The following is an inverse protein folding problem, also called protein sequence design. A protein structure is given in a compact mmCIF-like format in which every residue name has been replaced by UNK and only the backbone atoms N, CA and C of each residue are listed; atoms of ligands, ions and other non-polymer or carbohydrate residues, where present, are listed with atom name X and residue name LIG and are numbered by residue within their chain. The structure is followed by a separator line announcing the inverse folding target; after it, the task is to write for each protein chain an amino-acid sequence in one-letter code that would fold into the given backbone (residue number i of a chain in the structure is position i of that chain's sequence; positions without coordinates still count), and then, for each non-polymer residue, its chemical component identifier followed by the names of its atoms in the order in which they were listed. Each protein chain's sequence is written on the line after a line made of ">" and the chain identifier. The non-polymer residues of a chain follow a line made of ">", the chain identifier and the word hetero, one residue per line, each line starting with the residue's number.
data_IF_658434486930
#
_entry.id   IF_658434486930
#
_cell.length_a   1.000
_cell.length_b   1.000
_cell.length_c   1.000
_cell.angle_alpha   90.00
_cell.angle_beta   90.00
_cell.angle_gamma   90.00
#
_symmetry.space_group_name_H-M   'P 1'
#
loop_
_entity.id
_entity.type
_entity.pdbx_description
1 polymer ?
#
# COMPACT_ATOMS: atom_id res chain seq x y z
N UNK A 1 -25.34 -19.27 12.54
CA UNK A 1 -25.31 -18.50 12.16
C UNK A 1 -24.24 -17.37 12.63
N UNK A 2 -23.29 -17.27 12.10
CA UNK A 2 -22.47 -16.87 12.75
C UNK A 2 -21.52 -15.62 11.33
N UNK A 3 -21.20 -14.63 12.33
CA UNK A 3 -21.09 -13.51 11.44
C UNK A 3 -19.80 -12.89 10.66
N UNK A 4 -19.59 -12.25 9.70
CA UNK A 4 -19.08 -10.76 10.31
C UNK A 4 -19.18 -10.70 8.68
N UNK A 5 -19.87 -8.70 8.42
CA UNK A 5 -19.38 -7.88 7.04
C UNK A 5 -18.01 -8.20 6.45
N UNK A 6 -17.24 -8.35 5.51
CA UNK A 6 -16.56 -8.00 4.94
C UNK A 6 -16.29 -6.72 4.15
N UNK A 7 -16.63 -5.49 4.56
CA UNK A 7 -16.53 -4.59 3.14
C UNK A 7 -15.81 -4.67 2.43
N UNK A 8 -15.98 -5.28 1.65
CA UNK A 8 -14.97 -5.06 -0.05
C UNK A 8 -14.90 -3.68 -0.18
N UNK A 9 -13.60 -2.99 0.70
CA UNK A 9 -13.04 -1.37 0.00
C UNK A 9 -13.02 -1.63 -1.73
N UNK A 10 -13.88 -1.39 -1.99
CA UNK A 10 -14.02 -1.32 -4.00
C UNK A 10 -13.53 0.18 -4.00
N UNK A 11 -12.36 0.89 -3.46
CA UNK A 11 -11.53 2.08 -4.01
C UNK A 11 -11.19 2.28 -5.38
N UNK A 12 -10.79 2.76 -6.10
CA UNK A 12 -10.39 2.12 -7.49
C UNK A 12 -9.43 1.88 -7.73
N UNK A 13 -9.18 0.19 -8.26
CA UNK A 13 -8.18 -0.38 -8.05
C UNK A 13 -7.26 -0.16 -9.00
N UNK A 14 -6.22 0.17 -8.14
CA UNK A 14 -5.34 0.84 -9.51
C UNK A 14 -4.59 -0.13 -10.35
N UNK A 15 -4.03 0.29 -11.42
CA UNK A 15 -3.50 -0.24 -12.57
C UNK A 15 -2.13 -0.97 -12.41
N UNK A 16 -1.89 -0.80 -11.26
CA UNK A 16 -0.36 -1.18 -10.83
C UNK A 16 -0.28 -2.53 -10.36
N UNK A 17 0.85 -3.30 -10.63
CA UNK A 17 1.23 -4.57 -10.11
C UNK A 17 2.66 -4.15 -9.54
N UNK A 18 2.96 -4.84 -8.45
CA UNK A 18 4.16 -5.32 -7.83
C UNK A 18 4.71 -6.45 -8.23
N UNK A 19 6.00 -6.14 -8.20
CA UNK A 19 7.05 -7.58 -8.61
C UNK A 19 8.34 -7.90 -7.39
N UNK A 20 7.88 -9.07 -6.14
CA UNK A 20 9.21 -9.45 -5.80
C UNK A 20 10.31 -10.09 -6.67
N UNK A 21 11.27 -9.55 -6.90
CA UNK A 21 12.63 -10.09 -7.64
C UNK A 21 13.18 -11.21 -6.90
N UNK A 22 12.57 -11.63 -5.37
CA UNK A 22 13.70 -12.89 -4.86
C UNK A 22 12.81 -14.04 -4.93
N UNK A 23 11.24 -13.49 -4.89
CA UNK A 23 10.34 -14.55 -4.85
C UNK A 23 9.38 -14.80 -6.14
N UNK A 24 10.00 -14.43 -7.00
CA UNK A 24 8.83 -13.85 -7.90
C UNK A 24 7.58 -13.68 -8.37
N UNK A 25 6.81 -13.62 -6.58
CA UNK A 25 5.85 -13.03 -6.77
C UNK A 25 5.38 -11.76 -7.53
N UNK A 26 4.02 -11.96 -8.09
CA UNK A 26 3.55 -10.57 -8.36
C UNK A 26 1.70 -10.55 -8.23
N UNK A 27 1.47 -9.45 -7.31
CA UNK A 27 0.09 -9.02 -7.27
C UNK A 27 -0.03 -7.29 -7.76
N UNK A 28 -1.37 -7.30 -7.56
CA UNK A 28 -1.74 -5.93 -7.46
C UNK A 28 -0.97 -4.79 -6.32
N UNK A 29 -0.62 -3.40 -6.51
CA UNK A 29 -0.47 -2.72 -5.59
C UNK A 29 -1.19 -2.67 -3.98
N UNK A 30 -3.00 -2.65 -4.21
CA UNK A 30 -3.64 -3.13 -3.83
C UNK A 30 -3.93 -4.80 -3.06
N UNK A 31 -3.01 -5.35 -3.32
CA UNK A 31 -3.20 -7.08 -3.34
C UNK A 31 -2.34 -7.11 -1.92
N UNK A 32 -1.71 -8.72 -1.92
CA UNK A 32 -0.85 -8.89 -0.71
C UNK A 32 -0.55 -8.74 -0.71
N UNK A 33 0.69 -7.51 0.13
CA UNK A 33 2.00 -6.88 0.23
C UNK A 33 1.82 -6.39 1.57
N UNK A 34 2.81 -6.41 2.35
CA UNK A 34 3.32 -6.34 3.57
C UNK A 34 3.63 -4.30 3.61
N UNK A 35 2.60 -4.02 4.10
CA UNK A 35 2.61 -2.45 4.32
C UNK A 35 2.86 -1.75 5.02
N UNK A 36 4.01 -0.92 5.30
CA UNK A 36 3.97 -0.07 6.64
C UNK A 36 4.00 1.17 6.20
N UNK A 37 4.17 2.66 7.30
CA UNK A 37 4.00 3.95 7.72
C UNK A 37 5.02 4.42 7.91
N UNK A 38 5.73 4.80 7.98
CA UNK A 38 6.73 5.69 8.64
C UNK A 38 6.78 7.13 8.09
N UNK A 39 7.82 8.41 9.09
CA UNK A 39 7.40 9.44 9.08
C UNK A 39 9.54 9.85 8.82
N UNK A 40 9.26 10.55 7.92
CA UNK A 40 10.81 10.93 7.72
C UNK A 40 10.89 12.36 7.47
N UNK A 41 11.68 13.36 8.33
CA UNK A 41 11.73 14.78 7.77
C UNK A 41 10.23 15.74 8.10
N UNK A 42 9.38 15.30 8.86
CA UNK A 42 8.37 15.67 8.36
C UNK A 42 7.62 14.86 7.42
N UNK A 43 8.07 14.49 6.62
CA UNK A 43 6.97 13.91 5.70
C UNK A 43 6.69 12.60 5.67
N UNK A 44 5.52 11.79 5.44
CA UNK A 44 5.00 10.46 5.46
C UNK A 44 5.52 9.58 4.72
N UNK A 45 5.86 8.64 4.83
CA UNK A 45 6.19 7.69 3.73
C UNK A 45 5.37 6.22 4.34
N UNK A 46 4.97 5.78 2.80
CA UNK A 46 4.90 3.85 2.30
C UNK A 46 5.48 3.35 1.69
N UNK A 47 5.87 2.02 2.68
CA UNK A 47 6.59 0.91 1.94
C UNK A 47 5.91 -0.32 1.75
N UNK A 48 6.29 -0.41 0.44
CA UNK A 48 5.37 -1.96 0.22
C UNK A 48 6.48 -3.11 0.15
N UNK A 49 6.14 -4.08 0.93
CA UNK A 49 7.40 -5.11 1.31
C UNK A 49 6.62 -6.46 1.03
N UNK A 50 7.33 -7.23 0.16
CA UNK A 50 6.82 -9.08 -0.10
C UNK A 50 6.82 -9.68 1.46
N UNK A 51 5.58 -10.31 1.72
CA UNK A 51 5.55 -11.00 3.28
C UNK A 51 5.61 -12.06 3.26
N UNK A 52 6.49 -12.84 2.01
CA UNK A 52 7.85 -13.94 2.17
C UNK A 52 9.00 -13.76 2.71
N UNK A 53 9.56 -12.79 2.20
CA UNK A 53 10.99 -12.41 2.07
C UNK A 53 11.34 -10.97 2.31
N UNK A 54 10.34 -10.19 2.85
CA UNK A 54 10.05 -8.74 3.48
C UNK A 54 11.40 -7.83 3.03
N UNK A 55 11.26 -8.38 1.79
CA UNK A 55 12.31 -7.35 0.65
C UNK A 55 10.99 -5.78 0.27
N UNK A 56 11.86 -4.85 0.38
CA UNK A 56 11.06 -3.65 -0.15
C UNK A 56 11.30 -3.67 -1.54
N UNK A 57 9.91 -3.57 -1.87
CA UNK A 57 9.55 -3.73 -3.28
C UNK A 57 9.96 -2.05 -3.95
N UNK A 58 8.93 -0.93 -3.18
CA UNK A 58 8.85 0.16 -3.55
C UNK A 58 8.22 0.89 -1.71
N UNK A 59 9.28 2.26 -2.15
CA UNK A 59 8.80 3.17 -1.21
C UNK A 59 8.29 5.02 -1.56
N UNK A 60 7.30 4.95 -1.64
CA UNK A 60 6.48 6.69 -2.14
C UNK A 60 6.06 6.82 -0.53
N UNK A 61 6.39 8.54 -0.98
CA UNK A 61 5.77 9.85 -0.23
C UNK A 61 4.63 9.20 0.16
N UNK A 62 3.46 9.67 1.47
CA UNK A 62 2.25 9.91 1.29
C UNK A 62 1.84 11.24 1.17
N UNK A 63 1.09 11.87 0.50
CA UNK A 63 0.08 13.33 0.32
C UNK A 63 -0.59 12.75 0.19
N UNK A 64 -1.60 13.54 1.57
CA UNK A 64 -2.95 13.76 1.87
C UNK A 64 -3.56 14.37 0.97
N UNK A 65 -4.47 13.78 0.05
CA UNK A 65 -5.28 14.54 -1.06
C UNK A 65 -6.33 15.62 0.04
N UNK A 66 -5.51 16.93 -0.45
CA UNK A 66 -6.61 17.84 -0.26
C UNK A 66 -6.71 18.68 1.05
N UNK A 67 -5.42 19.07 1.82
CA UNK A 67 -5.87 19.80 2.49
C UNK A 67 -6.68 21.00 1.56
N UNK A 68 -8.14 21.76 1.71
CA UNK A 68 -8.32 22.44 0.95
C UNK A 68 -7.52 24.15 1.20
N UNK A 69 -7.09 24.39 0.19
CA UNK A 69 -6.29 25.87 0.50
C UNK A 69 -7.44 27.02 -0.02
N UNK A 70 -7.69 27.68 1.26
CA UNK A 70 -8.51 28.55 1.75
C UNK A 70 -8.32 29.67 0.57
N UNK A 71 -9.47 30.50 0.67
CA UNK A 71 -9.02 31.15 -1.11
C UNK A 71 -8.95 32.99 -0.31
#
# INVERSE_FOLDING_TARGET
>A
MSTTKRGGHDGPVGKAVLVCRDCDREAHVDGDWAVTEYELGGDRHRVYQCPDCWHTLVVQPVFEDGVPVPA
#
